data_IF_711677457768
#
_entry.id   IF_711677457768
#
_cell.length_a   1.000
_cell.length_b   1.000
_cell.length_c   1.000
_cell.angle_alpha   90.00
_cell.angle_beta   90.00
_cell.angle_gamma   90.00
#
_symmetry.space_group_name_H-M   'P 1'
#
loop_
_entity.id
_entity.type
_entity.pdbx_description
1 polymer ?
#
# COMPACT_ATOMS: atom_id res chain seq x y z
N UNK A 1 1.47 -4.19 15.46
CA UNK A 1 2.31 -5.80 15.23
C UNK A 1 1.35 -6.22 13.60
N UNK A 2 -0.30 -6.74 14.19
CA UNK A 2 -1.15 -7.01 12.74
C UNK A 2 -1.37 -6.67 11.65
N UNK A 3 -1.36 -4.93 11.85
CA UNK A 3 -1.34 -4.18 10.59
C UNK A 3 -0.08 -4.33 9.76
N UNK A 4 0.91 -4.16 10.52
CA UNK A 4 2.05 -4.79 9.75
C UNK A 4 2.90 -5.95 9.17
N UNK A 5 1.94 -7.25 9.60
CA UNK A 5 2.17 -8.59 8.89
C UNK A 5 1.41 -8.19 7.72
N UNK A 6 -0.12 -7.91 7.85
CA UNK A 6 -0.92 -7.98 6.91
C UNK A 6 -0.20 -6.94 6.15
N UNK A 7 0.32 -6.02 6.21
CA UNK A 7 0.96 -4.55 4.79
C UNK A 7 2.14 -5.84 4.09
N UNK A 8 2.69 -6.22 4.85
CA UNK A 8 3.99 -7.05 4.86
C UNK A 8 3.34 -8.26 3.83
N UNK A 9 2.50 -9.09 4.18
CA UNK A 9 2.18 -10.45 3.41
C UNK A 9 1.76 -10.02 2.03
N UNK A 10 0.82 -8.14 2.11
CA UNK A 10 0.37 -8.18 0.67
C UNK A 10 1.54 -7.47 -0.34
N UNK A 11 2.66 -6.81 0.39
CA UNK A 11 3.62 -6.28 -0.61
C UNK A 11 4.44 -7.79 -1.30
N UNK A 12 4.63 -9.24 -0.01
CA UNK A 12 5.04 -10.10 -0.19
C UNK A 12 4.45 -11.08 -1.91
N UNK A 13 3.17 -10.98 -1.44
CA UNK A 13 2.14 -11.36 -3.03
C UNK A 13 2.31 -10.36 -4.55
N UNK A 14 2.89 -9.07 -4.02
CA UNK A 14 2.57 -8.08 -5.54
C UNK A 14 4.29 -8.37 -5.41
N UNK A 15 5.24 -8.85 -5.05
CA UNK A 15 6.37 -8.65 -5.02
C UNK A 15 6.93 -9.72 -5.88
N UNK A 16 5.87 -11.09 -5.42
CA UNK A 16 6.51 -12.23 -6.23
C UNK A 16 5.21 -12.03 -7.61
N UNK A 17 4.23 -11.31 -7.76
CA UNK A 17 3.57 -11.03 -9.05
C UNK A 17 3.98 -9.95 -9.57
N UNK A 18 5.58 -9.37 -9.75
CA UNK A 18 5.83 -8.17 -10.43
C UNK A 18 6.42 -8.65 -11.24
N UNK A 19 6.91 -10.25 -11.92
CA UNK A 19 7.42 -10.31 -13.20
C UNK A 19 6.80 -10.10 -14.05
N UNK A 20 7.45 -10.28 -15.44
CA UNK A 20 6.90 -10.14 -17.01
C UNK A 20 6.12 -11.28 -17.00
N UNK A 21 6.54 -12.42 -16.50
CA UNK A 21 5.41 -13.94 -16.77
C UNK A 21 4.33 -13.61 -16.35
N UNK A 22 4.63 -13.41 -15.02
CA UNK A 22 3.36 -13.48 -14.22
C UNK A 22 1.99 -12.28 -14.50
N UNK A 23 2.63 -10.97 -14.83
CA UNK A 23 1.81 -9.89 -15.97
C UNK A 23 0.81 -10.28 -16.63
N UNK A 24 1.78 -11.04 -17.76
CA UNK A 24 1.00 -11.45 -18.69
C UNK A 24 0.14 -13.05 -18.54
N UNK A 25 0.39 -13.35 -17.56
CA UNK A 25 -0.01 -14.92 -17.33
C UNK A 25 -1.51 -14.19 -16.47
N UNK A 26 -1.72 -13.36 -15.29
CA UNK A 26 -2.69 -12.98 -14.70
C UNK A 26 -3.63 -11.56 -15.35
N UNK A 27 -3.31 -11.24 -16.70
CA UNK A 27 -3.55 -10.13 -16.90
C UNK A 27 -4.84 -9.14 -16.43
N UNK A 28 -6.11 -8.97 -16.77
CA UNK A 28 -6.48 -7.83 -15.52
C UNK A 28 -6.51 -7.98 -14.31
N UNK A 29 -6.69 -9.72 -14.10
CA UNK A 29 -6.57 -9.85 -12.52
C UNK A 29 -5.33 -9.14 -12.31
N UNK A 30 -4.01 -8.95 -13.00
CA UNK A 30 -3.09 -8.54 -12.39
C UNK A 30 -3.08 -7.14 -11.79
N UNK A 31 -3.64 -5.88 -11.86
CA UNK A 31 -3.57 -4.95 -11.68
C UNK A 31 -4.86 -5.16 -10.69
N UNK A 32 -5.86 -5.82 -10.67
CA UNK A 32 -6.49 -5.66 -9.27
C UNK A 32 -6.00 -6.37 -8.06
N UNK A 33 -4.83 -7.22 -8.34
CA UNK A 33 -4.05 -7.52 -7.33
C UNK A 33 -3.17 -6.46 -6.81
N UNK A 34 -2.40 -5.64 -7.41
CA UNK A 34 -1.62 -4.56 -7.72
C UNK A 34 -2.43 -3.36 -6.95
N UNK A 35 -3.39 -3.24 -6.56
CA UNK A 35 -4.61 -1.53 -6.74
C UNK A 35 -4.27 -2.17 -4.89
N UNK A 36 -4.12 -2.90 -4.62
CA UNK A 36 -3.87 -3.57 -3.08
C UNK A 36 -2.46 -2.53 -2.40
N UNK A 37 -1.90 -2.39 -3.40
CA UNK A 37 -0.88 -1.35 -2.77
C UNK A 37 -1.28 0.12 -2.34
N UNK A 38 -2.51 0.68 -2.22
CA UNK A 38 -3.46 1.49 -1.97
C UNK A 38 -3.99 1.68 -0.37
N UNK A 39 -4.33 0.29 -0.29
CA UNK A 39 -4.41 -0.47 1.68
C UNK A 39 -3.43 -0.43 1.93
N UNK A 40 -1.77 -0.74 1.36
CA UNK A 40 -0.64 -0.53 2.24
C UNK A 40 -0.01 0.90 2.75
N UNK A 41 -0.40 1.42 1.69
CA UNK A 41 -0.05 3.10 1.59
C UNK A 41 -0.74 3.48 3.04
N UNK A 42 -1.98 3.11 3.21
CA UNK A 42 -2.79 3.51 4.29
C UNK A 42 -2.51 2.86 5.44
N UNK A 43 -2.43 1.18 5.47
CA UNK A 43 -1.78 0.58 6.76
C UNK A 43 -0.14 0.38 7.22
N UNK A 44 0.86 0.73 6.28
CA UNK A 44 1.96 1.08 6.85
C UNK A 44 2.01 2.14 7.70
N UNK A 45 2.11 3.26 7.02
CA UNK A 45 2.14 4.57 7.88
C UNK A 45 1.00 4.88 9.78
N UNK A 46 -0.44 3.95 9.66
CA UNK A 46 -0.79 3.83 10.84
C UNK A 46 0.01 2.97 11.61
N UNK A 47 0.24 1.53 11.21
CA UNK A 47 0.91 0.42 12.18
C UNK A 47 2.38 1.52 12.42
N UNK A 48 3.10 2.19 12.14
CA UNK A 48 4.40 3.01 12.31
C UNK A 48 4.08 4.16 13.65
N UNK A 49 2.58 4.57 13.26
CA UNK A 49 2.11 5.53 14.19
C UNK A 49 1.61 4.74 15.74
N UNK A 50 1.27 3.86 15.16
CA UNK A 50 0.65 2.84 16.75
C UNK A 50 1.78 2.45 16.96
N UNK A 51 3.43 2.08 16.63
CA UNK A 51 4.17 1.48 17.47
C UNK A 51 4.65 2.50 17.71
N UNK A 52 4.90 3.61 17.57
CA UNK A 52 5.62 4.62 18.60
C UNK A 52 5.00 4.59 20.01
N UNK A 53 5.75 4.88 21.16
CA UNK A 53 5.59 5.28 22.20
C UNK A 53 5.58 6.70 22.57
N UNK A 54 6.38 7.41 21.87
CA UNK A 54 7.23 8.60 22.38
C UNK A 54 6.68 9.42 20.91
N UNK A 55 6.45 10.96 21.38
CA UNK A 55 5.91 11.59 20.80
C UNK A 55 7.29 11.98 19.24
N UNK A 56 7.08 11.68 17.92
CA UNK A 56 8.03 11.38 17.11
C UNK A 56 7.44 12.53 15.94
N UNK A 57 7.94 13.42 15.33
CA UNK A 57 7.43 14.15 14.24
C UNK A 57 7.85 13.05 12.92
N UNK A 58 8.20 12.09 12.69
CA UNK A 58 8.89 11.37 11.81
C UNK A 58 7.18 10.20 11.52
N UNK A 59 6.47 9.56 11.65
CA UNK A 59 5.25 9.13 11.42
C UNK A 59 4.68 9.91 11.32
N UNK A 60 4.34 10.81 11.62
CA UNK A 60 2.96 11.87 10.96
C UNK A 60 3.98 12.87 9.46
N UNK A 61 5.15 12.78 9.92
CA UNK A 61 6.17 13.03 8.54
C UNK A 61 5.37 11.80 6.94
N UNK A 62 5.59 10.82 7.24
CA UNK A 62 5.32 9.76 6.06
C UNK A 62 4.03 9.61 6.02
N UNK A 63 3.18 9.68 7.41
CA UNK A 63 1.70 9.52 7.17
C UNK A 63 0.96 10.54 6.29
N UNK A 64 1.63 12.22 6.33
CA UNK A 64 0.99 13.04 5.56
C UNK A 64 2.13 12.78 4.07
N UNK A 65 3.21 12.67 3.83
CA UNK A 65 3.48 11.87 1.98
C UNK A 65 2.81 10.94 1.77
N UNK A 66 2.46 10.13 2.55
CA UNK A 66 1.75 8.91 1.92
C UNK A 66 0.17 9.30 1.78
N UNK A 67 -0.60 10.22 2.31
CA UNK A 67 -1.60 10.84 1.84
C UNK A 67 -1.55 11.66 0.84
N UNK A 68 -0.47 12.55 0.72
CA UNK A 68 -0.35 13.27 -0.41
C UNK A 68 0.23 12.76 -1.65
N UNK A 69 0.56 11.60 -1.80
CA UNK A 69 1.24 10.62 -2.80
C UNK A 69 -0.82 10.03 -3.40
N UNK A 70 -1.92 9.44 -2.09
CA UNK A 70 -2.52 8.97 -2.37
C UNK A 70 -3.74 10.23 -3.09
N UNK A 71 -3.44 11.23 -2.58
CA UNK A 71 -4.54 12.25 -2.91
C UNK A 71 -3.67 12.78 -4.98
N UNK A 72 -2.35 12.65 -4.99
CA UNK A 72 -2.32 12.92 -6.42
C UNK A 72 -2.62 11.96 -7.33
N UNK A 73 -2.68 10.66 -6.62
CA UNK A 73 -3.19 9.19 -7.39
C UNK A 73 -4.29 9.18 -7.51
N UNK A 74 -5.68 9.95 -6.89
CA UNK A 74 -6.82 9.71 -6.71
C UNK A 74 -7.73 9.75 -7.55
N UNK A 75 -7.02 10.02 -8.49
CA UNK A 75 -7.78 9.57 -10.15
C UNK A 75 -7.87 8.08 -10.55
N UNK A 76 -6.76 7.53 -10.15
CA UNK A 76 -6.16 5.93 -10.37
C UNK A 76 -6.79 4.97 -9.22
N UNK A 77 -6.99 5.50 -8.08
CA UNK A 77 -7.63 5.04 -7.44
C UNK A 77 -8.76 5.02 -6.83
N UNK A 78 -9.78 6.00 -7.59
CA UNK A 78 -11.49 6.01 -8.15
C UNK A 78 -11.39 5.12 -8.90
N UNK A 79 -10.81 4.90 -10.05
CA UNK A 79 -10.80 4.04 -11.32
C UNK A 79 -10.71 2.53 -11.25
N UNK A 80 -10.21 2.09 -9.72
CA UNK A 80 -10.14 0.78 -9.25
C UNK A 80 -11.49 0.33 -8.55
N UNK A 81 -12.06 1.74 -7.65
CA UNK A 81 -13.56 1.36 -7.08
C UNK A 81 -14.28 1.59 -7.52
N UNK A 82 -14.28 1.22 -9.35
CA UNK A 82 -15.59 1.73 -9.92
C UNK A 82 -15.28 0.69 -10.92
#
# INVERSE_FOLDING_TARGET
LTLGAISWLILLALAATSTQWAQRKLGRRWQTLHNFVYLVAILAPVHYLWSVKILSPQPVIYAAAALVLLALRYKKFRQWWR
#
